data_IF_247951888949
#
_entry.id   IF_247951888949
#
_cell.length_a   1.000
_cell.length_b   1.000
_cell.length_c   1.000
_cell.angle_alpha   90.00
_cell.angle_beta   90.00
_cell.angle_gamma   90.00
#
_symmetry.space_group_name_H-M   'P 1'
#
loop_
_entity.id
_entity.type
_entity.pdbx_description
1 polymer ?
#
# COMPACT_ATOMS: atom_id res chain seq x y z
N UNK A 1 2.32 -30.35 11.92
CA UNK A 1 2.85 -29.49 11.18
C UNK A 1 3.75 -29.91 10.59
N UNK A 2 4.12 -30.54 9.12
CA UNK A 2 5.49 -30.57 8.82
C UNK A 2 5.98 -29.66 8.50
N UNK A 3 7.67 -29.13 8.76
CA UNK A 3 8.22 -28.00 8.33
C UNK A 3 8.28 -27.37 6.71
N UNK A 4 8.06 -28.20 6.03
CA UNK A 4 7.41 -28.19 4.10
C UNK A 4 6.06 -27.27 4.41
N UNK A 5 4.99 -27.44 5.09
CA UNK A 5 3.86 -26.91 4.77
C UNK A 5 4.10 -25.58 5.49
N UNK A 6 5.21 -25.45 6.80
CA UNK A 6 4.85 -23.88 7.18
C UNK A 6 5.84 -23.40 6.38
N UNK A 7 7.09 -23.83 5.62
CA UNK A 7 7.69 -23.49 4.32
C UNK A 7 6.86 -22.87 3.26
N UNK A 8 5.91 -23.66 2.74
CA UNK A 8 4.85 -23.22 1.97
C UNK A 8 3.83 -21.88 1.96
N UNK A 9 3.60 -22.18 3.34
CA UNK A 9 2.46 -20.92 4.33
C UNK A 9 3.26 -20.06 4.46
N UNK A 10 4.56 -19.76 4.54
CA UNK A 10 5.67 -18.76 4.53
C UNK A 10 5.64 -17.93 3.15
N UNK A 11 5.81 -18.71 1.96
CA UNK A 11 5.80 -18.18 0.72
C UNK A 11 4.54 -17.67 0.37
N UNK A 12 3.31 -17.75 1.03
CA UNK A 12 1.92 -17.57 0.50
C UNK A 12 1.89 -16.22 1.23
N UNK A 13 2.27 -16.00 2.29
CA UNK A 13 2.56 -15.36 2.95
C UNK A 13 3.56 -13.48 2.30
N UNK A 14 4.62 -14.30 1.71
CA UNK A 14 5.33 -13.31 1.13
C UNK A 14 4.69 -13.05 -0.14
N UNK A 15 4.03 -13.41 -0.87
CA UNK A 15 3.68 -13.49 -2.59
C UNK A 15 2.21 -12.06 -1.92
N UNK A 16 1.25 -12.66 -0.68
CA UNK A 16 0.32 -11.88 -0.61
C UNK A 16 0.41 -10.59 0.04
N UNK A 17 1.79 -10.35 0.54
CA UNK A 17 2.17 -9.32 0.93
C UNK A 17 2.69 -8.32 -0.44
N UNK A 18 3.77 -8.67 -1.44
CA UNK A 18 4.47 -8.20 -2.17
C UNK A 18 3.20 -7.99 -3.21
N UNK A 19 1.88 -8.33 -3.32
CA UNK A 19 0.76 -8.25 -4.09
C UNK A 19 0.01 -7.03 -3.44
N UNK A 20 0.08 -6.96 -2.05
CA UNK A 20 -0.51 -5.79 -1.67
C UNK A 20 0.37 -4.45 -1.97
N UNK A 21 1.78 -4.38 -1.58
CA UNK A 21 2.93 -3.32 -1.90
C UNK A 21 2.71 -3.13 -3.77
N UNK A 22 2.55 -3.68 -4.34
CA UNK A 22 2.32 -3.60 -5.64
C UNK A 22 0.67 -2.81 -5.47
N UNK A 23 -0.03 -2.72 -5.03
CA UNK A 23 -1.51 -2.38 -5.17
C UNK A 23 -1.05 -0.74 -4.51
N UNK A 24 -0.44 -0.82 -3.17
CA UNK A 24 0.03 0.45 -2.81
C UNK A 24 0.63 0.99 -4.12
N UNK A 25 1.85 0.97 -4.19
CA UNK A 25 2.67 0.94 -5.58
C UNK A 25 1.60 2.38 -6.31
N UNK A 26 0.78 1.39 -7.24
CA UNK A 26 -0.07 1.72 -8.63
C UNK A 26 -1.42 2.41 -7.89
N UNK A 27 -2.08 2.72 -6.90
CA UNK A 27 -2.88 3.90 -5.56
C UNK A 27 -1.62 5.15 -5.93
N UNK A 28 -0.75 4.96 -5.23
CA UNK A 28 0.25 6.29 -5.21
C UNK A 28 0.38 7.22 -6.36
N UNK A 29 0.93 5.63 -8.02
CA UNK A 29 0.88 6.83 -9.20
C UNK A 29 -0.60 7.40 -9.81
N UNK A 30 -1.59 6.61 -9.33
CA UNK A 30 -2.78 6.92 -9.65
C UNK A 30 -2.98 8.62 -9.04
N UNK A 31 -2.75 8.60 -7.44
CA UNK A 31 -2.99 10.12 -6.98
C UNK A 31 -1.92 11.17 -7.50
N UNK A 32 -0.55 10.43 -7.42
CA UNK A 32 0.27 11.49 -8.48
C UNK A 32 -0.27 12.05 -9.20
N UNK A 33 -0.81 11.27 -10.63
CA UNK A 33 -0.74 11.61 -11.54
C UNK A 33 -2.30 12.39 -11.96
N UNK A 34 -3.93 12.30 -10.68
CA UNK A 34 -4.86 13.13 -10.49
C UNK A 34 -4.16 14.31 -9.82
N UNK A 35 -3.40 14.59 -9.10
CA UNK A 35 -2.79 15.60 -8.05
C UNK A 35 -2.30 16.89 -9.04
N UNK A 36 -1.63 15.94 -9.85
CA UNK A 36 -0.53 16.81 -11.35
C UNK A 36 -1.79 17.44 -12.22
N UNK A 37 -2.90 16.68 -12.29
CA UNK A 37 -3.91 17.22 -13.14
C UNK A 37 -4.73 17.96 -12.61
N UNK A 38 -4.81 18.29 -11.19
CA UNK A 38 -5.76 19.10 -10.40
C UNK A 38 -4.91 20.58 -10.89
N UNK A 39 -3.25 20.43 -10.65
CA UNK A 39 -2.38 21.46 -10.75
C UNK A 39 -2.36 22.32 -12.19
N UNK A 40 -2.62 21.39 -12.94
CA UNK A 40 -2.98 21.71 -14.26
C UNK A 40 -3.68 22.44 -14.61
N UNK A 41 -5.29 22.16 -13.94
CA UNK A 41 -6.70 23.15 -14.10
C UNK A 41 -6.13 24.11 -12.72
N UNK A 42 -5.74 24.45 -12.01
CA UNK A 42 -5.17 25.57 -11.00
C UNK A 42 -4.69 26.64 -11.80
N UNK A 43 -3.31 26.08 -12.57
CA UNK A 43 -2.26 26.87 -13.42
C UNK A 43 -3.68 27.40 -14.58
N UNK A 44 -4.65 26.51 -15.20
CA UNK A 44 -5.25 27.37 -16.36
C UNK A 44 -6.21 28.36 -15.63
N UNK A 45 -6.70 27.76 -14.78
CA UNK A 45 -7.47 28.72 -13.55
C UNK A 45 -7.34 30.10 -13.45
N UNK A 46 -6.01 30.36 -12.81
CA UNK A 46 -5.48 31.24 -12.31
C UNK A 46 -4.61 31.97 -13.83
N UNK A 47 -4.14 31.77 -14.92
CA UNK A 47 -3.98 32.18 -16.22
C UNK A 47 -5.25 33.20 -16.79
N UNK A 48 -6.33 32.20 -16.70
CA UNK A 48 -7.63 32.82 -17.29
C UNK A 48 -8.15 34.10 -16.28
N UNK A 49 -8.45 33.75 -14.99
CA UNK A 49 -8.57 34.96 -14.43
C UNK A 49 -7.57 36.14 -14.74
N UNK A 50 -6.04 36.12 -14.83
CA UNK A 50 -5.55 37.21 -15.26
C UNK A 50 -5.88 37.97 -16.40
N UNK A 51 -6.06 37.24 -17.42
CA UNK A 51 -6.24 37.66 -18.21
C UNK A 51 -8.09 38.24 -18.44
N UNK A 52 -8.86 37.71 -17.82
CA UNK A 52 -9.94 38.16 -17.35
C UNK A 52 -9.50 39.56 -16.47
N UNK A 53 -8.92 39.86 -15.43
CA UNK A 53 -8.68 40.87 -15.06
C UNK A 53 -7.59 42.04 -15.70
N UNK A 54 -6.90 41.75 -16.73
CA UNK A 54 -6.48 42.37 -17.89
C UNK A 54 -7.68 43.15 -18.62
N UNK A 55 -8.62 42.25 -19.40
CA UNK A 55 -9.55 42.78 -19.73
C UNK A 55 -10.39 44.05 -19.14
N UNK A 56 -10.21 43.85 -17.44
CA UNK A 56 -11.56 44.41 -16.95
C UNK A 56 -10.81 45.93 -16.73
N UNK A 57 -9.27 45.71 -16.99
CA UNK A 57 -8.53 47.04 -16.51
C UNK A 57 -8.32 47.84 -17.99
N UNK A 58 -8.38 47.27 -19.37
CA UNK A 58 -7.94 47.82 -20.38
C UNK A 58 -8.93 47.86 -21.31
N UNK A 59 -10.00 47.62 -21.13
CA UNK A 59 -11.53 47.53 -22.41
C UNK A 59 -12.68 47.54 -21.52
N UNK A 60 -13.94 47.87 -22.07
CA UNK A 60 -14.84 48.05 -21.61
C UNK A 60 -15.47 46.21 -22.04
N UNK A 61 -15.11 45.46 -21.25
CA UNK A 61 -16.05 44.27 -20.99
C UNK A 61 -17.31 44.01 -21.38
N UNK A 62 -17.82 43.58 -23.03
CA UNK A 62 -18.72 43.39 -23.11
C UNK A 62 -19.67 42.19 -22.79
N UNK A 63 -21.27 42.31 -22.63
CA UNK A 63 -21.53 41.08 -21.53
C UNK A 63 -21.62 39.91 -22.02
N UNK A 64 -21.53 39.58 -23.45
CA UNK A 64 -21.07 38.27 -24.06
C UNK A 64 -20.03 38.01 -23.93
N UNK A 65 -18.71 37.97 -23.28
CA UNK A 65 -17.53 38.01 -22.92
C UNK A 65 -17.43 37.73 -21.34
N UNK A 66 -17.84 38.58 -20.77
CA UNK A 66 -18.50 38.30 -19.44
C UNK A 66 -19.02 37.04 -18.66
N UNK A 67 -20.16 36.50 -19.65
CA UNK A 67 -21.14 35.71 -19.74
C UNK A 67 -20.06 34.41 -19.86
N UNK A 68 -19.29 34.77 -20.59
CA UNK A 68 -18.21 33.27 -21.15
C UNK A 68 -17.29 33.34 -19.95
N UNK A 69 -16.66 34.42 -19.57
CA UNK A 69 -15.41 34.04 -18.43
C UNK A 69 -16.38 32.91 -17.08
N UNK A 70 -17.43 34.12 -16.74
CA UNK A 70 -18.38 33.39 -16.25
C UNK A 70 -18.85 32.00 -16.06
N UNK A 71 -19.32 31.43 -16.84
CA UNK A 71 -19.63 30.59 -17.31
C UNK A 71 -18.26 29.17 -17.49
N UNK A 72 -17.24 29.64 -17.86
CA UNK A 72 -15.73 28.88 -17.60
C UNK A 72 -15.31 28.73 -16.50
N UNK A 73 -15.16 29.95 -15.85
CA UNK A 73 -15.09 29.74 -13.79
C UNK A 73 -16.09 28.87 -13.45
N UNK A 74 -16.98 28.63 -13.40
CA UNK A 74 -18.47 27.83 -13.24
C UNK A 74 -17.36 26.62 -13.44
N UNK A 75 -17.20 26.08 -14.69
CA UNK A 75 -17.23 24.98 -15.19
C UNK A 75 -15.94 24.36 -14.57
N UNK A 76 -14.78 25.02 -14.62
CA UNK A 76 -13.83 24.86 -14.12
C UNK A 76 -13.72 24.34 -12.96
N UNK A 77 -14.59 25.86 -11.58
CA UNK A 77 -14.87 24.97 -10.43
C UNK A 77 -15.01 24.01 -10.27
N UNK A 78 -16.28 23.54 -10.89
CA UNK A 78 -16.72 22.34 -10.56
C UNK A 78 -16.27 21.40 -11.31
N UNK A 79 -15.55 21.14 -11.98
CA UNK A 79 -14.31 20.14 -12.51
C UNK A 79 -12.98 20.01 -11.26
N UNK A 80 -12.53 21.09 -10.88
CA UNK A 80 -11.73 21.24 -9.54
C UNK A 80 -12.19 20.33 -8.36
N UNK A 81 -13.24 20.66 -8.51
CA UNK A 81 -13.96 19.97 -7.25
C UNK A 81 -14.16 18.36 -7.16
N UNK A 82 -14.44 18.07 -8.34
CA UNK A 82 -14.89 16.71 -8.91
C UNK A 82 -13.65 15.78 -8.89
N UNK A 83 -12.85 16.53 -8.89
CA UNK A 83 -10.74 16.14 -9.11
C UNK A 83 -10.35 16.04 -8.05
N UNK A 84 -10.17 16.93 -6.60
CA UNK A 84 -10.33 16.58 -5.58
C UNK A 84 -10.82 15.37 -4.95
N UNK A 85 -12.57 15.48 -5.29
CA UNK A 85 -12.93 14.11 -4.23
C UNK A 85 -13.03 12.77 -4.98
N UNK A 86 -12.07 12.55 -5.99
CA UNK A 86 -11.78 11.68 -7.02
C UNK A 86 -10.67 11.17 -5.99
N UNK A 87 -9.37 12.23 -5.79
CA UNK A 87 -8.28 12.58 -4.63
C UNK A 87 -8.41 11.86 -3.35
N UNK A 88 -9.23 12.23 -3.28
CA UNK A 88 -9.60 11.79 -1.48
C UNK A 88 -9.87 10.25 -1.82
N UNK A 89 -11.11 10.22 -2.46
CA UNK A 89 -11.98 8.58 -2.40
C UNK A 89 -10.13 7.87 -2.73
N UNK A 90 -9.38 8.11 -3.47
CA UNK A 90 -8.43 7.39 -3.83
C UNK A 90 -7.51 7.30 -2.70
N UNK A 91 -6.90 8.45 -1.73
CA UNK A 91 -6.27 8.28 -0.27
C UNK A 91 -7.14 7.47 0.44
N UNK A 92 -8.17 7.87 0.75
CA UNK A 92 -9.19 6.94 1.25
C UNK A 92 -8.76 5.28 1.02
N UNK A 93 -8.80 4.69 -0.16
CA UNK A 93 -9.00 3.51 -0.49
C UNK A 93 -6.98 2.87 -0.39
N UNK A 94 -6.10 3.93 -0.23
CA UNK A 94 -4.86 3.76 -0.64
C UNK A 94 -4.52 3.16 1.28
N UNK A 95 -5.29 4.75 2.32
CA UNK A 95 -5.00 3.90 3.73
C UNK A 95 -5.65 2.91 3.89
N UNK A 96 -6.80 2.27 3.30
CA UNK A 96 -7.39 0.55 3.93
C UNK A 96 -6.00 -0.24 3.44
N UNK A 97 -5.91 0.01 1.82
CA UNK A 97 -4.61 -0.73 1.41
C UNK A 97 -3.51 -1.10 2.64
N UNK A 98 -3.08 0.16 3.12
CA UNK A 98 -1.73 0.15 4.19
C UNK A 98 -2.01 -0.70 5.15
N UNK A 99 -3.56 -0.24 5.75
CA UNK A 99 -3.85 -1.39 6.96
C UNK A 99 -3.87 -2.78 6.55
N UNK A 100 -4.05 -3.35 5.39
CA UNK A 100 -4.09 -4.56 5.20
C UNK A 100 -2.76 -5.14 4.88
N UNK A 101 -1.67 -4.01 4.27
CA UNK A 101 -0.18 -4.34 4.19
C UNK A 101 0.25 -4.93 6.05
N UNK A 102 -0.02 -4.00 6.85
CA UNK A 102 0.06 -3.92 8.42
C UNK A 102 -0.64 -5.56 8.55
N UNK A 103 -1.64 -6.12 8.48
CA UNK A 103 -2.05 -7.11 8.83
C UNK A 103 -0.97 -8.01 8.64
N UNK A 104 -0.80 -8.51 6.61
CA UNK A 104 -0.11 -9.42 6.48
C UNK A 104 1.45 -9.42 7.11
N UNK A 105 2.00 -8.53 7.37
CA UNK A 105 2.94 -8.62 8.13
C UNK A 105 3.40 -9.64 9.17
N UNK A 106 1.78 -8.35 10.04
CA UNK A 106 1.68 -9.84 11.98
C UNK A 106 1.04 -11.33 11.57
N UNK A 107 0.72 -11.54 10.16
CA UNK A 107 0.30 -12.71 9.43
C UNK A 107 1.93 -14.06 9.35
N UNK A 108 2.38 -12.86 8.50
CA UNK A 108 3.57 -13.16 8.33
C UNK A 108 4.72 -13.99 9.87
N UNK A 109 4.79 -12.32 10.23
CA UNK A 109 5.59 -12.55 11.49
C UNK A 109 5.16 -13.83 12.52
N UNK A 110 3.41 -14.37 12.95
CA UNK A 110 2.78 -15.36 13.53
C UNK A 110 3.87 -16.77 12.51
N UNK A 111 3.65 -17.28 11.42
CA UNK A 111 3.94 -17.88 11.24
C UNK A 111 5.32 -18.22 11.02
N UNK A 112 6.23 -17.03 10.99
CA UNK A 112 7.94 -17.11 11.61
C UNK A 112 8.25 -17.68 12.62
N UNK A 113 6.93 -17.41 13.66
CA UNK A 113 7.46 -17.46 15.31
C UNK A 113 6.73 -18.98 15.71
N UNK A 114 5.80 -19.53 14.31
CA UNK A 114 5.39 -21.16 14.43
C UNK A 114 6.63 -21.72 14.12
N UNK A 115 7.38 -21.71 13.36
CA UNK A 115 8.36 -22.22 12.11
C UNK A 115 9.34 -22.12 13.54
N UNK A 116 9.66 -21.47 14.07
CA UNK A 116 10.79 -21.13 14.85
C UNK A 116 10.58 -22.23 16.38
N UNK A 117 9.52 -22.07 16.50
CA UNK A 117 9.17 -23.13 17.89
C UNK A 117 8.95 -24.58 17.26
N UNK A 118 8.54 -25.20 16.19
CA UNK A 118 8.87 -26.24 15.87
C UNK A 118 10.23 -26.71 15.32
N UNK A 119 10.95 -25.55 14.86
CA UNK A 119 12.51 -26.14 14.81
C UNK A 119 13.48 -26.38 16.13
N UNK A 120 13.15 -25.57 17.40
CA UNK A 120 13.60 -25.76 18.31
C UNK A 120 12.76 -26.78 18.97
N UNK A 121 11.74 -27.27 18.42
CA UNK A 121 10.91 -28.97 19.40
C UNK A 121 11.53 -29.55 18.62
N UNK A 122 11.90 -29.96 17.21
CA UNK A 122 12.67 -30.93 16.30
C UNK A 122 14.01 -31.50 17.14
N UNK A 123 14.75 -29.78 17.49
CA UNK A 123 16.36 -30.06 17.72
C UNK A 123 16.02 -30.78 19.29
N UNK A 124 15.30 -30.60 20.41
CA UNK A 124 14.95 -31.06 21.58
C UNK A 124 14.85 -32.45 21.08
N UNK A 125 13.98 -32.79 20.52
CA UNK A 125 13.69 -34.31 20.42
C UNK A 125 14.89 -34.59 20.10
N UNK A 126 15.42 -34.45 18.73
CA UNK A 126 16.77 -35.34 18.55
C UNK A 126 17.73 -35.40 19.29
N UNK A 127 17.68 -34.27 20.41
CA UNK A 127 18.89 -34.39 21.06
C UNK A 127 18.52 -35.67 22.27
N UNK A 128 17.14 -35.70 22.39
CA UNK A 128 16.37 -36.91 23.59
C UNK A 128 16.93 -38.03 22.87
N UNK A 129 16.87 -38.20 21.45
CA UNK A 129 17.19 -39.20 20.68
C UNK A 129 18.30 -40.17 20.79
N UNK A 130 19.37 -39.01 20.48
CA UNK A 130 20.97 -39.42 20.61
C UNK A 130 21.44 -39.31 21.76
N UNK A 131 21.11 -38.75 23.28
CA UNK A 131 21.06 -38.84 24.96
C UNK A 131 20.64 -40.34 24.54
N UNK A 132 19.33 -41.11 24.41
CA UNK A 132 18.87 -42.04 24.94
C UNK A 132 19.95 -43.48 24.17
N UNK A 133 20.29 -42.99 23.32
CA UNK A 133 21.16 -44.04 21.99
C UNK A 133 22.33 -44.30 22.81
N UNK A 134 22.85 -43.24 23.33
CA UNK A 134 24.64 -42.88 23.66
C UNK A 134 24.25 -44.01 25.48
N UNK A 135 23.25 -43.47 26.10
CA UNK A 135 22.93 -44.23 27.11
C UNK A 135 22.86 -45.61 27.19
N UNK A 136 21.83 -46.09 26.32
CA UNK A 136 21.63 -47.41 25.52
C UNK A 136 22.84 -48.03 25.22
N UNK A 137 24.18 -47.68 24.51
CA UNK A 137 25.02 -48.01 23.89
C UNK A 137 26.34 -48.58 25.42
N UNK A 138 25.85 -47.42 26.14
CA UNK A 138 27.09 -47.24 27.48
C UNK A 138 26.39 -48.21 28.63
N UNK A 139 25.42 -48.80 28.35
CA UNK A 139 24.93 -49.74 29.69
C UNK A 139 25.13 -50.76 29.06
N UNK A 140 25.04 -51.11 27.89
CA UNK A 140 25.40 -52.61 27.05
C UNK A 140 26.83 -52.80 27.18
N UNK A 141 27.70 -51.87 26.93
CA UNK A 141 28.98 -52.27 26.83
C UNK A 141 29.20 -52.12 28.21
N UNK A 142 29.19 -51.87 29.61
CA UNK A 142 29.31 -52.59 30.59
C UNK A 142 28.96 -53.83 31.51
N UNK A 143 27.91 -54.48 30.71
CA UNK A 143 27.48 -55.35 31.29
C UNK A 143 28.54 -56.94 30.31
N UNK A 144 29.20 -56.29 30.05
CA UNK A 144 30.40 -57.18 29.14
C UNK A 144 31.50 -57.43 29.78
#
# INVERSE_FOLDING_TARGET
MKSDSLNNLLKLKEWRKEEIEMEINRLQGIINQEEARLKTMESELSGNLETFKNHQIQDVIDPGSLKTFHSYFSHMNIKMYQQREAIVKKIAELDETQKLLIEAYKEKMLVENLKGKLCMNETRENNRKEQKEFDFIFTTRIKR
#
